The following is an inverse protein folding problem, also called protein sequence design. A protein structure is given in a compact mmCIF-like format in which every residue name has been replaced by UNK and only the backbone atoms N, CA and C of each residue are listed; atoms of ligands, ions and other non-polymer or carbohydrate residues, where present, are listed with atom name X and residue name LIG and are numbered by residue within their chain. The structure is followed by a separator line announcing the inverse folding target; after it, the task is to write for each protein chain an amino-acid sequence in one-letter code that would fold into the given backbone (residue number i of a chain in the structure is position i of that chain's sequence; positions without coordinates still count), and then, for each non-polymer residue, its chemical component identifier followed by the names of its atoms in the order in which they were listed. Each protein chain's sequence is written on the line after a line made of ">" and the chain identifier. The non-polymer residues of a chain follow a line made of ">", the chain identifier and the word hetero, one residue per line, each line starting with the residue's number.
data_IF_747449046029
#
_entry.id   IF_747449046029
#
_cell.length_a   1.000
_cell.length_b   1.000
_cell.length_c   1.000
_cell.angle_alpha   90.00
_cell.angle_beta   90.00
_cell.angle_gamma   90.00
#
_symmetry.space_group_name_H-M   'P 1'
#
loop_
_entity.id
_entity.type
_entity.pdbx_description
1 polymer ?
#
# COMPACT_ATOMS: atom_id res chain seq x y z
N UNK A 1 4.24 -20.58 29.91
CA UNK A 1 2.81 -19.83 29.67
C UNK A 1 2.55 -19.53 27.58
N UNK A 2 2.51 -19.40 26.55
CA UNK A 2 2.27 -18.56 25.29
C UNK A 2 2.22 -16.99 25.39
N UNK A 3 3.56 -16.66 25.24
CA UNK A 3 4.07 -15.19 24.88
C UNK A 3 3.22 -15.18 23.38
N UNK A 4 2.40 -14.24 23.11
CA UNK A 4 2.23 -13.98 21.72
C UNK A 4 2.87 -12.63 20.80
N UNK A 5 3.29 -11.94 21.74
CA UNK A 5 4.47 -10.71 21.28
C UNK A 5 5.61 -10.52 21.88
N UNK A 6 6.39 -10.59 21.07
CA UNK A 6 7.99 -10.65 21.61
C UNK A 6 8.44 -8.74 21.32
N UNK A 7 8.85 -8.22 22.44
CA UNK A 7 9.15 -6.91 22.08
C UNK A 7 10.86 -6.47 22.36
N UNK A 8 11.17 -5.85 21.13
CA UNK A 8 12.62 -5.47 21.52
C UNK A 8 12.67 -3.76 21.59
N UNK A 9 13.72 -3.29 22.38
CA UNK A 9 14.05 -2.19 22.44
C UNK A 9 15.48 -2.26 23.37
N UNK A 10 15.97 -0.98 23.77
CA UNK A 10 17.48 -0.95 23.92
C UNK A 10 17.63 -1.72 25.58
N UNK A 11 16.49 -1.62 26.56
CA UNK A 11 16.42 -2.12 27.27
C UNK A 11 16.46 -3.93 27.61
N UNK A 12 16.12 -4.35 26.52
CA UNK A 12 16.51 -5.86 26.43
C UNK A 12 14.97 -6.55 25.43
N UNK A 13 14.58 -7.44 25.84
CA UNK A 13 13.52 -8.36 25.33
C UNK A 13 12.46 -8.75 26.49
N UNK A 14 10.86 -8.13 26.13
CA UNK A 14 10.08 -8.37 26.79
C UNK A 14 9.27 -9.02 26.26
N UNK A 15 8.46 -9.39 26.66
CA UNK A 15 7.23 -10.22 26.34
C UNK A 15 5.79 -9.86 26.91
N UNK A 16 5.03 -10.00 25.87
CA UNK A 16 3.39 -9.60 26.20
C UNK A 16 2.52 -10.60 25.89
N UNK A 17 1.30 -11.33 26.44
CA UNK A 17 0.22 -11.91 26.14
C UNK A 17 -0.74 -10.89 25.65
N UNK A 18 -1.23 -10.98 24.44
CA UNK A 18 -2.46 -10.92 23.60
C UNK A 18 -3.15 -11.45 23.30
N UNK A 19 -4.79 -11.63 22.94
CA UNK A 19 -5.04 -13.06 22.02
C UNK A 19 -4.62 -12.59 20.81
N UNK A 20 -4.37 -13.65 20.38
CA UNK A 20 -4.21 -14.46 18.57
C UNK A 20 -4.90 -15.45 18.54
N UNK A 21 -6.27 -15.39 19.15
CA UNK A 21 -7.19 -16.00 18.26
C UNK A 21 -7.76 -15.39 17.38
N UNK A 22 -8.26 -13.91 17.25
CA UNK A 22 -9.13 -13.31 16.62
C UNK A 22 -10.39 -13.16 17.19
N UNK A 23 -10.91 -13.48 18.77
CA UNK A 23 -12.14 -13.45 19.46
C UNK A 23 -11.86 -12.44 20.39
N UNK A 24 -11.08 -12.04 20.77
CA UNK A 24 -11.18 -10.88 21.55
C UNK A 24 -10.19 -9.39 20.68
N UNK A 25 -10.76 -8.34 21.10
CA UNK A 25 -10.00 -6.95 20.87
C UNK A 25 -8.45 -6.98 21.42
N UNK A 26 -7.44 -6.67 20.58
CA UNK A 26 -6.50 -6.17 21.19
C UNK A 26 -5.46 -5.04 20.90
N UNK A 27 -6.26 -3.95 19.93
CA UNK A 27 -5.44 -2.90 19.85
C UNK A 27 -4.91 -2.04 21.19
N UNK A 28 -5.94 -2.13 22.02
CA UNK A 28 -5.39 -1.24 23.28
C UNK A 28 -4.31 -1.83 24.03
N UNK A 29 -4.21 -3.18 24.34
CA UNK A 29 -2.83 -3.81 24.55
C UNK A 29 -1.66 -3.59 23.57
N UNK A 30 -1.63 -3.87 22.27
CA UNK A 30 -0.69 -2.79 21.46
C UNK A 30 -0.11 -1.75 21.52
N UNK A 31 -1.21 -0.62 21.63
CA UNK A 31 -1.08 0.60 22.02
C UNK A 31 -0.29 0.88 23.20
N UNK A 32 -0.34 0.14 24.38
CA UNK A 32 -0.01 0.37 25.51
C UNK A 32 1.36 -0.28 25.72
N UNK A 33 1.93 -1.52 24.58
CA UNK A 33 3.22 -1.65 24.58
C UNK A 33 4.24 -1.11 23.68
N UNK A 34 3.06 -0.51 22.66
CA UNK A 34 3.92 0.42 21.73
C UNK A 34 4.32 1.96 22.84
N UNK A 35 3.34 2.42 23.60
CA UNK A 35 3.56 3.67 24.65
C UNK A 35 4.37 3.66 26.06
N UNK A 36 4.26 2.15 26.46
CA UNK A 36 5.52 1.66 27.54
C UNK A 36 6.73 1.27 27.33
N UNK A 37 6.72 0.63 25.93
CA UNK A 37 8.25 0.35 25.35
C UNK A 37 9.28 0.76 24.50
N UNK A 38 8.31 2.16 23.75
CA UNK A 38 9.08 2.84 22.61
C UNK A 38 10.33 4.01 23.00
N UNK A 39 11.40 3.64 23.36
CA UNK A 39 12.50 4.58 23.68
C UNK A 39 12.77 5.43 22.25
N UNK A 40 13.45 5.89 23.11
CA UNK A 40 14.47 7.12 21.64
C UNK A 40 14.91 6.20 20.66
N UNK A 41 15.51 5.02 20.47
CA UNK A 41 16.60 4.33 19.36
C UNK A 41 14.93 3.54 18.46
N UNK A 42 13.99 2.84 19.65
CA UNK A 42 12.54 2.79 18.93
C UNK A 42 11.90 1.61 19.61
N UNK A 43 11.47 0.80 18.67
CA UNK A 43 10.59 -0.36 19.36
C UNK A 43 10.53 -1.74 18.05
N UNK A 44 10.84 -2.56 18.53
CA UNK A 44 10.58 -4.02 17.39
C UNK A 44 9.26 -4.63 18.46
N UNK A 45 8.41 -5.01 17.34
CA UNK A 45 7.47 -5.96 17.80
C UNK A 45 7.49 -7.17 16.57
N UNK A 46 7.34 -7.64 17.42
CA UNK A 46 7.56 -9.50 16.37
C UNK A 46 5.97 -10.25 16.94
N UNK A 47 4.80 -10.30 16.59
CA UNK A 47 3.95 -11.07 16.53
C UNK A 47 3.89 -12.66 16.51
N UNK A 48 3.64 -13.55 17.11
CA UNK A 48 3.61 -14.72 16.86
C UNK A 48 2.51 -14.86 15.90
N UNK A 49 2.49 -16.25 15.40
CA UNK A 49 1.27 -16.48 14.12
C UNK A 49 0.29 -16.63 15.23
N UNK A 50 -0.97 -16.30 14.52
CA UNK A 50 -2.14 -16.08 15.04
C UNK A 50 -3.20 -15.01 14.50
N UNK A 51 -4.14 -14.46 14.75
CA UNK A 51 -5.40 -13.76 14.11
C UNK A 51 -5.68 -12.31 15.18
N UNK A 52 -5.26 -11.11 15.25
CA UNK A 52 -5.47 -10.59 16.24
C UNK A 52 -6.39 -9.26 15.53
N UNK A 53 -7.46 -9.26 16.37
CA UNK A 53 -8.51 -8.85 16.17
C UNK A 53 -8.44 -7.28 16.50
N UNK A 54 -8.71 -6.56 15.78
CA UNK A 54 -8.17 -4.72 16.27
C UNK A 54 -9.34 -3.94 16.18
N UNK A 55 -10.02 -3.19 17.16
CA UNK A 55 -11.14 -2.39 17.07
C UNK A 55 -10.81 -1.13 16.59
N UNK A 56 -9.42 -0.41 17.01
CA UNK A 56 -8.77 0.82 17.12
C UNK A 56 -7.71 0.84 16.41
N UNK A 57 -7.44 1.59 15.83
CA UNK A 57 -6.28 1.79 15.32
C UNK A 57 -5.10 1.13 15.67
N UNK A 58 -4.19 0.88 15.19
CA UNK A 58 -2.48 1.19 16.49
C UNK A 58 -2.18 2.20 15.44
N UNK A 59 -1.70 3.04 16.53
CA UNK A 59 -1.09 4.45 16.54
C UNK A 59 0.23 4.71 16.55
N UNK A 60 1.02 5.34 15.56
CA UNK A 60 2.52 5.14 15.41
C UNK A 60 2.55 6.86 15.67
N UNK A 61 2.96 7.07 16.73
CA UNK A 61 3.18 8.69 16.96
C UNK A 61 5.16 9.20 17.40
N UNK A 62 5.60 7.90 17.52
CA UNK A 62 7.39 7.37 17.21
C UNK A 62 7.91 7.15 16.48
N UNK A 63 9.66 7.83 16.68
CA UNK A 63 10.13 7.07 14.88
C UNK A 63 10.50 5.56 15.59
N UNK A 64 11.14 4.86 14.48
CA UNK A 64 11.97 3.55 14.61
C UNK A 64 11.08 2.59 14.99
N UNK A 65 10.10 2.59 14.77
CA UNK A 65 8.78 1.27 15.08
C UNK A 65 8.98 0.27 14.20
N UNK A 66 9.13 -1.07 14.48
CA UNK A 66 9.44 -2.37 13.77
C UNK A 66 7.95 -3.02 13.80
N UNK A 67 6.97 -3.26 13.03
CA UNK A 67 5.86 -4.04 13.56
C UNK A 67 6.26 -5.55 12.37
N UNK A 68 6.53 -6.39 13.15
CA UNK A 68 7.07 -7.58 12.31
C UNK A 68 6.22 -9.13 12.43
N UNK A 69 6.01 -9.73 11.46
CA UNK A 69 4.98 -10.85 11.73
C UNK A 69 5.53 -12.21 11.32
N UNK A 70 4.49 -13.17 10.87
CA UNK A 70 4.97 -14.56 9.99
C UNK A 70 3.76 -14.36 8.85
N UNK A 71 4.13 -13.95 7.61
CA UNK A 71 3.59 -14.15 6.74
C UNK A 71 3.90 -14.53 4.91
N UNK A 72 4.70 -15.52 5.50
CA UNK A 72 4.87 -16.31 3.97
C UNK A 72 3.97 -16.97 3.22
N UNK A 73 4.05 -16.67 1.78
CA UNK A 73 3.10 -17.52 0.80
C UNK A 73 1.63 -17.92 1.60
N UNK A 74 1.06 -16.91 1.23
CA UNK A 74 -0.81 -16.54 1.85
C UNK A 74 -1.49 -16.98 0.03
N UNK A 75 -2.05 -18.17 0.11
CA UNK A 75 -3.08 -18.08 -1.04
C UNK A 75 -4.35 -18.16 -0.27
N UNK A 76 -5.27 -16.71 -0.77
CA UNK A 76 -6.42 -17.05 0.17
C UNK A 76 -7.62 -17.84 -0.31
N UNK A 77 -8.25 -18.56 0.45
CA UNK A 77 -9.52 -19.38 0.00
C UNK A 77 -10.32 -18.60 0.35
N UNK A 78 -11.59 -18.34 -0.32
CA UNK A 78 -12.52 -17.64 0.48
C UNK A 78 -13.72 -18.44 1.48
N UNK A 79 -13.04 -19.47 2.01
CA UNK A 79 -13.96 -20.65 2.70
C UNK A 79 -13.61 -20.73 3.54
N UNK A 80 -12.10 -20.45 4.04
CA UNK A 80 -11.24 -20.80 5.35
C UNK A 80 -10.27 -19.51 5.58
N UNK A 81 -10.24 -18.45 6.36
CA UNK A 81 -9.29 -18.08 6.54
C UNK A 81 -7.90 -18.93 7.12
N UNK A 82 -7.17 -19.30 5.96
CA UNK A 82 -6.14 -20.38 6.41
C UNK A 82 -4.93 -19.56 6.84
N UNK A 83 -4.72 -19.38 7.87
CA UNK A 83 -4.18 -18.39 8.89
C UNK A 83 -3.00 -19.54 9.46
N UNK A 84 -2.55 -20.76 9.31
CA UNK A 84 -2.36 -21.71 9.78
C UNK A 84 -0.61 -21.31 9.78
N UNK A 85 -0.20 -20.95 10.74
CA UNK A 85 1.45 -20.88 10.87
C UNK A 85 1.81 -19.27 10.28
N UNK A 86 1.05 -18.28 10.37
CA UNK A 86 1.05 -16.71 9.66
C UNK A 86 0.24 -15.84 11.18
N UNK A 87 0.53 -14.73 10.90
CA UNK A 87 0.24 -13.10 11.73
C UNK A 87 -0.35 -12.34 10.68
N UNK A 88 -1.63 -12.57 11.27
CA UNK A 88 -2.95 -11.72 10.45
C UNK A 88 -3.41 -10.31 11.23
N UNK A 89 -3.58 -9.23 10.84
CA UNK A 89 -3.91 -8.09 11.85
C UNK A 89 -5.91 -8.27 10.79
N UNK A 90 -6.66 -8.62 11.96
CA UNK A 90 -8.22 -8.08 11.55
C UNK A 90 -8.47 -7.23 11.90
N UNK A 91 -9.46 -6.37 10.84
CA UNK A 91 -10.31 -5.14 11.73
C UNK A 91 -11.52 -5.61 11.78
N UNK A 92 -11.89 -5.11 12.84
CA UNK A 92 -13.33 -5.04 13.02
C UNK A 92 -14.65 -4.26 12.22
N UNK A 93 -15.20 -4.33 11.80
CA UNK A 93 -16.40 -3.87 11.01
C UNK A 93 -16.36 -2.02 11.13
N UNK A 94 -15.83 -1.73 12.62
CA UNK A 94 -16.17 -0.17 13.20
C UNK A 94 -14.54 0.06 12.81
N UNK A 95 -13.72 -0.83 12.55
CA UNK A 95 -12.52 -0.54 12.85
C UNK A 95 -11.74 0.37 11.20
N UNK A 96 -11.53 1.48 11.15
CA UNK A 96 -11.35 2.38 9.66
C UNK A 96 -10.35 2.02 9.20
N UNK A 97 -9.03 1.88 10.43
CA UNK A 97 -7.66 1.80 9.65
C UNK A 97 -6.86 0.78 10.83
N UNK A 98 -6.15 -0.04 9.87
CA UNK A 98 -6.00 -0.99 11.11
C UNK A 98 -4.24 -0.35 11.95
N UNK A 99 -3.22 1.04 11.28
CA UNK A 99 -2.14 1.79 11.48
C UNK A 99 -2.27 2.80 10.81
N UNK A 100 -2.18 3.51 11.96
CA UNK A 100 -2.48 5.05 11.55
C UNK A 100 -0.70 5.47 11.92
N UNK A 101 -0.28 6.37 11.17
CA UNK A 101 1.15 7.12 11.10
C UNK A 101 0.60 8.63 11.43
N UNK A 102 0.26 8.81 12.46
CA UNK A 102 0.64 10.50 12.92
C UNK A 102 1.50 11.07 12.93
N UNK A 103 1.14 12.41 13.00
CA UNK A 103 2.12 13.41 13.72
C UNK A 103 2.84 12.87 14.62
N UNK A 104 4.45 13.20 15.33
CA UNK A 104 4.72 12.89 16.30
C UNK A 104 4.43 13.69 17.01
N UNK A 105 3.93 13.24 18.48
CA UNK A 105 3.54 14.33 19.60
C UNK A 105 4.50 15.24 19.90
N UNK A 106 5.58 15.85 19.37
CA UNK A 106 6.64 16.78 19.89
C UNK A 106 6.99 17.57 18.31
N UNK A 107 6.02 17.38 17.28
CA UNK A 107 6.71 18.23 15.96
C UNK A 107 7.77 17.44 15.38
N UNK A 108 8.13 16.40 16.28
CA UNK A 108 9.44 15.91 14.83
C UNK A 108 8.90 14.93 13.88
N UNK A 109 9.65 14.73 13.31
CA UNK A 109 9.79 13.76 12.16
C UNK A 109 9.75 12.60 12.47
N UNK A 110 9.12 11.60 12.04
CA UNK A 110 8.90 10.33 12.31
C UNK A 110 9.76 9.71 11.10
N UNK A 111 11.25 9.21 11.98
CA UNK A 111 12.72 8.99 11.09
C UNK A 111 12.38 7.38 10.75
N UNK A 112 10.99 6.63 11.24
CA UNK A 112 11.51 5.38 10.36
C UNK A 112 10.18 4.43 10.78
N UNK A 113 9.33 4.04 9.88
CA UNK A 113 8.93 3.04 10.49
C UNK A 113 8.62 1.50 9.47
N UNK A 114 8.62 0.47 10.22
CA UNK A 114 8.52 -1.09 9.34
C UNK A 114 7.24 -1.45 9.87
N UNK A 115 6.58 -1.87 8.67
CA UNK A 115 5.85 -3.33 8.90
C UNK A 115 5.95 -4.18 7.69
N UNK A 116 5.93 -5.38 7.91
CA UNK A 116 6.80 -6.71 7.61
C UNK A 116 5.96 -8.07 7.80
N UNK A 117 5.85 -8.84 6.75
CA UNK A 117 5.32 -10.11 7.22
C UNK A 117 4.29 -10.13 7.49
N UNK A 118 3.36 -9.13 7.74
CA UNK A 118 1.72 -9.21 8.09
C UNK A 118 0.60 -9.20 7.12
N UNK A 119 -0.35 -10.23 7.62
CA UNK A 119 -1.32 -9.42 6.64
C UNK A 119 -2.08 -9.06 7.56
N UNK A 120 -2.60 -7.52 6.81
CA UNK A 120 -3.93 -6.97 7.09
C UNK A 120 -5.32 -7.17 6.29
N UNK A 121 -6.81 -7.63 6.86
CA UNK A 121 -7.52 -7.77 6.14
C UNK A 121 -9.13 -7.52 6.76
N UNK A 122 -9.47 -6.49 5.91
CA UNK A 122 -11.12 -6.02 6.26
C UNK A 122 -11.73 -7.00 6.54
N UNK A 123 -13.08 -6.89 6.80
CA UNK A 123 -14.01 -8.04 7.15
C UNK A 123 -15.41 -7.39 6.80
N UNK A 124 -15.54 -5.78 6.38
CA UNK A 124 -16.75 -5.29 5.59
C UNK A 124 -16.75 -5.20 4.06
N UNK A 125 -16.57 -6.61 3.74
CA UNK A 125 -17.58 -7.41 2.58
C UNK A 125 -18.89 -7.84 2.47
N UNK A 126 -19.43 -7.03 1.35
CA UNK A 126 -21.41 -7.30 1.30
C UNK A 126 -20.63 -8.33 0.33
N UNK A 127 -20.26 -9.33 0.70
CA UNK A 127 -20.82 -10.73 -0.25
C UNK A 127 -21.87 -11.00 -0.84
N UNK A 128 -22.56 -10.12 -1.75
CA UNK A 128 -23.56 -10.36 -2.71
C UNK A 128 -22.98 -11.85 -3.40
N UNK A 129 -23.35 -12.87 -3.15
CA UNK A 129 -22.89 -14.12 -3.75
C UNK A 129 -23.25 -14.56 -5.17
N UNK A 130 -24.34 -13.59 -5.52
CA UNK A 130 -25.48 -13.95 -6.63
C UNK A 130 -24.27 -13.80 -8.15
N UNK A 131 -23.14 -13.05 -8.04
CA UNK A 131 -23.07 -12.24 -8.92
C UNK A 131 -21.47 -12.42 -8.51
N UNK A 132 -20.52 -13.06 -9.06
CA UNK A 132 -19.42 -13.57 -8.94
C UNK A 132 -18.54 -12.38 -9.67
N UNK A 133 -18.86 -11.39 -10.16
CA UNK A 133 -18.52 -9.91 -10.58
C UNK A 133 -18.67 -9.11 -9.86
N UNK A 134 -19.32 -9.12 -8.34
CA UNK A 134 -19.68 -7.72 -7.74
C UNK A 134 -18.83 -7.36 -7.23
N UNK A 135 -17.73 -6.26 -7.20
CA UNK A 135 -16.75 -6.37 -7.00
C UNK A 135 -16.91 -5.47 -5.52
N UNK A 136 -16.53 -5.93 -4.31
CA UNK A 136 -16.74 -5.45 -2.85
C UNK A 136 -17.19 -4.24 -2.69
N UNK A 137 -18.08 -3.79 -2.66
CA UNK A 137 -18.28 -2.03 -1.98
C UNK A 137 -18.11 -2.17 -0.53
N UNK A 138 -16.83 -1.94 -0.16
CA UNK A 138 -16.78 -1.81 1.49
C UNK A 138 -16.86 -1.04 1.92
N UNK A 139 -17.99 -0.85 2.29
CA UNK A 139 -18.32 0.25 3.19
C UNK A 139 -19.19 0.25 4.51
N UNK A 140 -18.49 0.78 5.72
CA UNK A 140 -17.41 1.64 5.73
C UNK A 140 -16.06 1.14 5.33
N UNK A 141 -16.01 2.10 5.01
CA UNK A 141 -13.99 2.38 4.57
C UNK A 141 -13.21 1.58 5.44
N UNK A 142 -12.16 1.24 5.81
CA UNK A 142 -11.31 0.16 6.19
C UNK A 142 -10.16 -0.02 5.19
N UNK A 143 -8.92 0.75 6.25
CA UNK A 143 -7.30 0.84 5.47
C UNK A 143 -6.94 0.01 6.53
N UNK A 144 -5.56 -0.35 5.50
CA UNK A 144 -4.44 -1.24 6.24
C UNK A 144 -3.51 -0.19 6.79
N UNK A 145 -2.87 0.92 5.83
CA UNK A 145 -2.13 2.00 6.81
C UNK A 145 -2.23 3.29 6.09
N UNK A 146 -2.69 4.25 7.20
CA UNK A 146 -3.38 5.30 6.50
C UNK A 146 -2.10 6.42 7.32
N UNK A 147 -1.78 7.36 6.36
CA UNK A 147 -0.96 8.43 6.87
C UNK A 147 -1.94 9.65 7.21
N UNK A 148 -1.82 10.33 8.10
CA UNK A 148 -2.27 11.29 8.68
C UNK A 148 -1.62 12.57 8.32
N UNK A 149 -2.76 13.69 8.09
CA UNK A 149 -2.29 15.29 8.01
C UNK A 149 -0.89 15.66 9.18
N UNK A 150 -0.22 16.33 8.36
CA UNK A 150 1.14 16.60 9.26
C UNK A 150 1.75 16.25 9.90
N UNK A 151 1.97 14.42 9.12
CA UNK A 151 2.90 13.73 9.10
C UNK A 151 4.36 13.66 8.44
N UNK A 152 5.46 14.39 8.80
CA UNK A 152 6.81 13.95 8.26
C UNK A 152 7.52 12.94 8.65
N UNK A 153 7.48 12.36 7.77
CA UNK A 153 8.65 10.57 7.99
C UNK A 153 9.13 10.83 7.03
N UNK A 154 10.45 10.33 7.41
CA UNK A 154 11.85 9.77 6.82
C UNK A 154 11.72 8.24 6.14
N UNK A 155 11.85 7.66 6.61
CA UNK A 155 11.67 5.98 6.11
C UNK A 155 10.42 5.34 6.63
N UNK A 156 9.75 5.18 5.28
CA UNK A 156 8.61 4.14 5.73
C UNK A 156 8.49 2.77 4.38
N UNK A 157 9.17 1.76 5.16
CA UNK A 157 9.22 0.33 4.81
C UNK A 157 7.91 -0.71 5.02
N UNK A 158 7.03 -1.02 3.98
CA UNK A 158 6.15 -1.89 4.28
C UNK A 158 6.48 -3.13 2.66
N UNK A 159 7.29 -3.90 3.75
CA UNK A 159 7.47 -5.06 2.86
C UNK A 159 6.98 -6.81 2.92
N UNK A 160 7.10 -7.55 1.94
CA UNK A 160 6.35 -8.99 2.37
C UNK A 160 4.76 -9.20 2.90
N UNK A 161 4.54 -7.99 3.08
CA UNK A 161 2.63 -7.83 4.00
C UNK A 161 1.87 -8.40 3.02
N UNK A 162 0.56 -8.96 3.13
CA UNK A 162 -0.93 -9.03 2.68
C UNK A 162 -1.39 -7.64 2.98
N UNK A 163 -2.13 -7.58 1.87
CA UNK A 163 -3.65 -6.41 2.31
C UNK A 163 -4.86 -6.80 1.66
N UNK A 164 -6.05 -7.10 2.42
CA UNK A 164 -7.28 -8.36 1.72
C UNK A 164 -8.37 -7.38 2.18
N UNK A 165 -9.52 -7.19 1.13
CA UNK A 165 -10.77 -6.79 1.37
C UNK A 165 -10.53 -4.95 2.12
N UNK A 166 -9.80 -4.43 1.88
CA UNK A 166 -9.49 -3.09 2.30
C UNK A 166 -10.31 -1.69 1.43
N UNK A 167 -10.57 -0.72 1.67
CA UNK A 167 -11.09 0.01 0.60
C UNK A 167 -9.88 0.89 0.12
N UNK A 168 -8.25 0.89 1.53
CA UNK A 168 -7.14 1.40 0.75
C UNK A 168 -6.14 0.42 1.29
N UNK A 169 -4.76 -0.09 0.75
CA UNK A 169 -3.98 -1.12 1.28
C UNK A 169 -2.75 -0.26 2.28
N UNK A 170 -2.67 0.77 1.59
CA UNK A 170 -1.47 1.82 1.82
C UNK A 170 -2.09 3.69 1.50
N UNK A 171 -2.71 4.38 2.24
CA UNK A 171 -3.34 5.80 2.31
C UNK A 171 -2.48 6.69 2.45
N UNK A 172 -2.17 7.42 1.52
CA UNK A 172 -1.76 9.18 2.41
C UNK A 172 -2.46 10.21 1.16
N UNK A 173 -3.49 10.53 1.62
CA UNK A 173 -4.84 11.28 0.75
C UNK A 173 -4.21 12.89 1.06
N UNK A 174 -3.41 13.23 1.98
CA UNK A 174 -2.98 14.04 2.62
C UNK A 174 -1.71 15.02 2.09
N UNK A 175 -1.81 15.89 1.11
CA UNK A 175 -0.45 16.89 0.80
C UNK A 175 0.16 17.37 1.69
N UNK A 176 0.13 17.43 2.95
CA UNK A 176 0.56 18.53 3.99
C UNK A 176 1.11 17.28 4.77
N UNK A 177 1.24 16.16 4.20
CA UNK A 177 2.28 14.96 4.84
C UNK A 177 3.19 15.10 4.36
N UNK A 178 4.79 14.84 4.54
CA UNK A 178 5.71 14.61 3.72
C UNK A 178 6.35 13.16 3.79
N UNK A 179 6.78 13.03 2.80
CA UNK A 179 7.46 11.43 3.15
C UNK A 179 8.57 11.59 2.53
N UNK A 180 9.52 11.20 2.79
CA UNK A 180 11.19 11.56 2.29
C UNK A 180 11.11 10.02 1.57
N UNK A 181 11.32 8.59 1.65
CA UNK A 181 11.95 7.59 1.35
C UNK A 181 10.54 6.19 1.41
N UNK A 182 9.78 5.70 0.46
CA UNK A 182 8.85 4.95 0.86
C UNK A 182 9.53 4.06 -0.01
N UNK A 183 9.70 2.44 1.09
CA UNK A 183 9.64 1.57 0.25
C UNK A 183 8.77 0.22 0.44
N UNK A 184 7.54 0.12 -0.78
CA UNK A 184 7.01 -0.70 -0.89
C UNK A 184 7.30 -1.72 -1.78
N UNK A 185 7.80 -3.05 -1.13
CA UNK A 185 8.41 -4.01 -1.73
C UNK A 185 7.61 -5.30 -1.33
N UNK A 186 8.06 -6.72 -2.82
CA UNK A 186 7.72 -7.71 -2.35
C UNK A 186 6.20 -7.93 -1.88
N UNK A 187 4.55 -7.02 -1.71
CA UNK A 187 4.01 -7.18 -1.34
C UNK A 187 2.68 -7.91 -2.03
N UNK A 188 1.74 -8.32 -1.13
CA UNK A 188 0.59 -9.10 -2.19
C UNK A 188 -0.45 -8.48 -1.74
N UNK A 189 -1.72 -7.45 -2.42
CA UNK A 189 -2.65 -6.74 -2.67
C UNK A 189 -3.58 -7.46 -3.39
N UNK A 190 -4.80 -7.58 -2.43
CA UNK A 190 -5.85 -8.40 -3.19
C UNK A 190 -7.18 -8.07 -2.71
N UNK A 191 -8.13 -7.92 -3.85
CA UNK A 191 -9.39 -7.79 -3.53
C UNK A 191 -9.64 -6.74 -2.50
N UNK A 192 -8.77 -5.38 -2.92
CA UNK A 192 -9.12 -3.75 -2.31
C UNK A 192 -9.52 -2.95 -3.36
N UNK A 193 -10.27 -1.82 -3.08
CA UNK A 193 -10.67 -0.81 -3.81
C UNK A 193 -9.94 -0.39 -4.62
N UNK A 194 -8.68 0.24 -3.75
CA UNK A 194 -7.13 0.89 -3.80
C UNK A 194 -6.00 0.29 -3.35
N UNK A 195 -5.45 0.13 -4.12
CA UNK A 195 -4.17 -0.68 -3.83
C UNK A 195 -3.10 0.50 -2.91
N UNK A 196 -2.84 0.95 -3.53
CA UNK A 196 -1.91 2.47 -2.86
C UNK A 196 -2.23 3.90 -3.31
N UNK A 197 -2.40 4.87 -2.63
CA UNK A 197 -2.73 6.19 -2.72
C UNK A 197 -1.95 6.58 -1.88
N UNK A 198 -1.13 7.58 -2.82
CA UNK A 198 -0.10 8.50 -2.32
C UNK A 198 -0.20 9.78 -2.65
N UNK A 199 -0.47 11.02 -2.18
CA UNK A 199 -0.56 12.26 -2.27
C UNK A 199 0.21 13.27 -1.29
N UNK A 200 1.75 12.74 -1.75
CA UNK A 200 2.84 13.55 -1.08
C UNK A 200 3.98 14.09 -1.89
N UNK A 201 4.83 14.55 -1.05
CA UNK A 201 6.39 14.45 -1.84
C UNK A 201 6.94 13.04 -1.87
N UNK A 202 6.97 12.35 -2.67
CA UNK A 202 7.90 10.89 -3.16
C UNK A 202 9.33 11.23 -3.75
N UNK A 203 10.19 11.53 -2.35
CA UNK A 203 11.56 11.28 -2.62
C UNK A 203 12.05 10.02 -2.72
N UNK A 204 13.31 9.90 -3.54
CA UNK A 204 13.85 8.51 -3.36
C UNK A 204 12.96 7.13 -3.12
N UNK A 205 11.83 6.96 -3.68
CA UNK A 205 11.12 6.09 -3.55
C UNK A 205 10.58 4.53 -4.20
N UNK A 206 11.03 3.99 -3.54
CA UNK A 206 10.58 2.29 -4.23
C UNK A 206 9.40 1.75 -4.28
N UNK A 207 8.30 1.20 -5.60
CA UNK A 207 7.33 0.67 -5.52
C UNK A 207 7.85 -0.85 -6.42
N UNK A 208 7.96 -1.77 -5.85
CA UNK A 208 8.85 -2.54 -6.06
C UNK A 208 7.74 -4.27 -5.84
N UNK A 209 8.11 -5.45 -7.26
CA UNK A 209 8.07 -6.80 -7.15
C UNK A 209 6.50 -6.66 -6.70
N UNK A 210 5.73 -6.11 -6.03
CA UNK A 210 4.48 -6.04 -5.82
C UNK A 210 3.42 -7.02 -6.68
N UNK A 211 2.17 -7.55 -6.02
CA UNK A 211 1.62 -8.65 -6.75
C UNK A 211 0.08 -7.67 -6.13
N UNK A 212 -0.91 -7.68 -7.53
CA UNK A 212 -2.08 -7.11 -7.67
C UNK A 212 -3.12 -7.76 -8.09
N UNK A 213 -3.86 -8.22 -6.76
CA UNK A 213 -5.04 -9.21 -7.76
C UNK A 213 -6.58 -8.67 -7.07
N UNK A 214 -7.28 -8.68 -8.50
CA UNK A 214 -9.22 -8.67 -8.32
C UNK A 214 -9.39 -7.26 -7.61
N UNK A 215 -8.20 -6.06 -7.83
CA UNK A 215 -8.63 -4.89 -7.31
C UNK A 215 -10.05 -4.49 -7.70
N UNK A 216 -10.70 -3.74 -7.48
CA UNK A 216 -11.84 -2.98 -7.79
C UNK A 216 -11.94 -1.71 -8.68
N UNK A 217 -10.96 -0.22 -8.23
CA UNK A 217 -11.07 0.81 -8.48
C UNK A 217 -9.45 0.91 -9.07
N UNK A 218 -8.29 1.52 -8.75
CA UNK A 218 -6.79 1.95 -8.58
C UNK A 218 -6.01 1.58 -8.45
N UNK A 219 -4.96 0.39 -8.75
CA UNK A 219 -3.83 -0.06 -8.26
C UNK A 219 -2.91 0.75 -8.04
N UNK A 220 -2.56 1.56 -8.44
CA UNK A 220 -1.32 2.64 -7.61
C UNK A 220 -2.09 4.42 -7.97
N UNK A 221 -2.21 5.08 -7.45
CA UNK A 221 -2.37 6.33 -7.10
C UNK A 221 -1.18 7.30 -6.80
N UNK A 222 -0.56 8.10 -7.32
CA UNK A 222 0.82 8.50 -6.73
C UNK A 222 0.47 10.13 -7.52
N UNK A 223 0.04 11.21 -7.03
CA UNK A 223 0.11 12.55 -7.18
C UNK A 223 1.36 13.05 -5.90
N UNK A 224 2.32 13.62 -6.98
CA UNK A 224 2.91 14.58 -6.40
C UNK A 224 2.79 15.87 -5.95
N UNK A 225 2.69 16.68 -4.42
CA UNK A 225 2.23 17.36 -4.28
C UNK A 225 3.72 18.59 -4.03
N UNK A 226 3.20 19.81 -4.37
CA UNK A 226 4.77 20.13 -4.45
C UNK A 226 4.84 21.51 -3.16
N UNK A 227 6.01 20.76 -2.51
CA UNK A 227 6.12 20.54 -0.96
C UNK A 227 7.96 21.74 -1.42
N UNK A 228 7.67 23.00 -1.03
CA UNK A 228 8.90 23.88 -1.41
C UNK A 228 9.67 23.07 -0.55
N UNK A 229 10.14 22.53 0.57
CA UNK A 229 11.00 21.71 1.65
C UNK A 229 11.36 20.52 0.85
N UNK A 230 10.88 19.63 0.27
CA UNK A 230 10.94 18.32 -0.40
C UNK A 230 10.18 17.92 -1.54
N UNK A 231 11.40 18.61 -2.11
CA UNK A 231 10.53 18.21 -3.88
C UNK A 231 10.63 16.51 -4.09
N UNK A 232 10.29 16.12 -4.89
CA UNK A 232 10.00 15.07 -5.46
C UNK A 232 10.79 14.43 -6.43
N UNK A 233 12.07 14.06 -5.95
CA UNK A 233 13.05 13.41 -6.58
C UNK A 233 13.39 12.26 -6.84
N UNK A 234 13.34 11.56 -7.84
CA UNK A 234 13.48 9.89 -8.23
C UNK A 234 13.07 9.00 -7.51
N UNK A 235 11.45 8.48 -7.95
CA UNK A 235 10.69 7.30 -7.68
C UNK A 235 11.01 6.16 -8.97
N UNK A 236 10.68 5.27 -8.30
CA UNK A 236 11.33 3.82 -8.81
C UNK A 236 10.01 2.77 -8.76
N UNK A 237 9.33 2.64 -10.16
CA UNK A 237 8.45 1.59 -10.28
C UNK A 237 8.65 0.29 -11.06
N UNK A 238 8.91 -0.72 -10.61
CA UNK A 238 8.98 -1.99 -11.35
C UNK A 238 9.15 -3.42 -10.77
N UNK A 239 9.27 -4.11 -11.76
CA UNK A 239 8.77 -5.87 -11.48
C UNK A 239 7.32 -6.08 -10.83
N UNK A 240 6.60 -4.92 -10.80
CA UNK A 240 5.04 -5.42 -10.24
C UNK A 240 4.09 -6.07 -11.28
N UNK A 241 3.45 -6.73 -10.51
CA UNK A 241 2.43 -7.81 -11.24
C UNK A 241 1.08 -7.66 -10.83
N UNK A 242 0.18 -7.45 -11.57
CA UNK A 242 -1.26 -7.03 -12.08
C UNK A 242 -1.72 -7.97 -12.08
N UNK A 243 -2.88 -8.99 -11.67
CA UNK A 243 -3.99 -9.85 -12.68
C UNK A 243 -5.23 -9.50 -12.02
N UNK A 244 -6.44 -8.96 -13.19
CA UNK A 244 -7.74 -8.81 -12.90
C UNK A 244 -7.82 -7.15 -11.99
N UNK A 245 -6.69 -5.84 -12.55
CA UNK A 245 -6.40 -5.13 -12.14
C UNK A 245 -7.45 -4.22 -11.50
N UNK A 246 -8.81 -4.75 -12.29
CA UNK A 246 -9.84 -3.21 -11.97
C UNK A 246 -9.74 -1.99 -12.84
N UNK A 247 -10.10 -0.80 -12.55
CA UNK A 247 -10.49 -0.29 -13.49
C UNK A 247 -9.21 0.83 -14.14
N UNK A 248 -8.09 1.08 -13.39
CA UNK A 248 -7.08 1.67 -13.74
C UNK A 248 -5.70 2.10 -13.36
N UNK A 249 -4.36 1.58 -13.93
CA UNK A 249 -3.55 0.97 -13.32
C UNK A 249 -2.14 1.68 -12.99
N UNK A 250 -1.90 3.15 -13.11
CA UNK A 250 -0.97 3.85 -13.00
C UNK A 250 -1.96 5.66 -12.90
N UNK A 251 -2.15 6.07 -12.31
CA UNK A 251 -2.66 7.64 -12.13
C UNK A 251 -1.20 8.21 -11.48
N UNK A 252 -0.47 9.51 -12.40
CA UNK A 252 1.21 9.75 -11.88
C UNK A 252 0.78 10.91 -11.83
N UNK A 253 1.07 12.28 -11.55
CA UNK A 253 0.80 13.31 -11.61
C UNK A 253 1.71 14.32 -10.96
N UNK A 254 2.48 15.10 -11.91
CA UNK A 254 2.79 16.18 -10.57
C UNK A 254 4.47 16.53 -10.54
N UNK A 255 4.95 15.25 -11.27
CA UNK A 255 6.73 15.14 -11.08
C UNK A 255 7.27 16.36 -11.19
N UNK A 256 8.27 17.18 -10.69
CA UNK A 256 9.20 18.62 -10.96
C UNK A 256 10.71 17.96 -10.69
N UNK A 257 11.13 17.92 -11.72
CA UNK A 257 12.43 17.94 -11.59
C UNK A 257 13.36 16.75 -10.86
N UNK A 258 12.69 15.81 -11.04
CA UNK A 258 13.22 14.27 -10.57
C UNK A 258 12.54 13.02 -11.80
N UNK A 259 13.81 11.93 -12.10
CA UNK A 259 13.90 10.93 -12.81
C UNK A 259 12.61 9.96 -11.95
N UNK A 260 12.22 9.43 -12.86
CA UNK A 260 11.21 8.55 -12.91
C UNK A 260 11.33 7.33 -13.49
N UNK A 261 11.70 6.31 -13.23
CA UNK A 261 11.39 4.77 -13.55
C UNK A 261 10.32 3.91 -13.87
N UNK A 262 9.96 3.35 -14.94
CA UNK A 262 9.09 2.42 -14.36
C UNK A 262 9.35 1.33 -15.50
N UNK A 263 9.89 0.36 -15.06
CA UNK A 263 10.52 -0.94 -16.19
C UNK A 263 9.50 -1.89 -15.32
N UNK A 264 9.39 -3.23 -16.40
CA UNK A 264 8.79 -4.74 -16.19
C UNK A 264 7.96 -4.67 -15.34
N UNK A 265 6.62 -4.08 -15.94
CA UNK A 265 5.12 -3.75 -15.26
C UNK A 265 4.73 -4.93 -16.00
N UNK A 266 4.20 -6.42 -15.48
CA UNK A 266 3.22 -6.97 -15.92
C UNK A 266 2.06 -6.70 -15.63
N UNK A 267 0.70 -6.52 -16.39
CA UNK A 267 -0.39 -6.86 -16.21
C UNK A 267 -1.36 -7.84 -17.15
N UNK A 268 -1.92 -8.53 -16.42
CA UNK A 268 -2.73 -9.89 -17.02
C UNK A 268 -4.43 -9.54 -16.68
N UNK A 269 -5.22 -9.87 -17.86
CA UNK A 269 -6.36 -10.20 -17.53
C UNK A 269 -7.29 -8.81 -17.10
N UNK A 270 -6.59 -7.68 -17.69
CA UNK A 270 -7.78 -6.24 -17.44
C UNK A 270 -9.03 -6.80 -18.12
N UNK A 271 -10.26 -6.89 -17.35
CA UNK A 271 -11.48 -7.32 -18.04
C UNK A 271 -11.53 -6.27 -18.51
N UNK A 272 -12.09 -6.66 -20.21
CA UNK A 272 -13.00 -5.38 -20.78
C UNK A 272 -14.39 -5.06 -20.42
N UNK A 273 -14.99 -4.16 -20.45
CA UNK A 273 -16.05 -3.47 -19.23
C UNK A 273 -16.50 -4.19 -20.21
N UNK A 274 -17.95 -4.35 -20.18
CA UNK A 274 -19.17 -5.00 -20.81
C UNK A 274 -19.77 -3.94 -20.29
N UNK A 275 -19.59 -2.97 -21.22
CA UNK A 275 -20.70 -1.66 -21.04
C UNK A 275 -20.12 -0.72 -22.15
N UNK A 276 -21.18 0.66 -23.04
CA UNK A 276 -20.43 1.05 -23.80
C UNK A 276 -18.97 1.86 -24.25
N UNK A 277 -18.18 1.06 -25.18
CA UNK A 277 -17.18 1.50 -25.23
C UNK A 277 -16.37 2.69 -24.76
N UNK A 278 -15.83 3.02 -23.59
CA UNK A 278 -15.11 4.10 -22.72
C UNK A 278 -13.86 4.03 -22.96
N UNK A 279 -13.01 4.40 -23.68
CA UNK A 279 -11.15 3.76 -24.32
C UNK A 279 -10.66 3.94 -22.95
N UNK A 280 -10.33 2.44 -22.41
CA UNK A 280 -9.20 2.64 -21.43
C UNK A 280 -8.05 4.00 -21.64
N UNK A 281 -7.76 4.80 -21.35
CA UNK A 281 -6.85 5.59 -21.66
C UNK A 281 -6.19 5.76 -20.18
N UNK A 282 -4.69 4.73 -20.02
CA UNK A 282 -3.22 5.22 -19.47
C UNK A 282 -3.55 6.66 -19.55
N UNK A 283 -3.55 7.51 -18.98
CA UNK A 283 -3.75 8.91 -19.19
C UNK A 283 -1.83 8.48 -18.52
N UNK A 284 -0.66 8.54 -18.82
CA UNK A 284 0.15 8.95 -18.38
C UNK A 284 0.03 11.05 -18.35
N UNK A 285 0.21 11.74 -17.55
CA UNK A 285 -0.07 12.54 -17.84
C UNK A 285 1.57 13.83 -18.46
N UNK A 286 1.59 14.18 -19.24
CA UNK A 286 3.08 14.96 -19.60
C UNK A 286 3.57 15.75 -18.63
N UNK A 287 4.55 15.44 -17.56
CA UNK A 287 5.01 16.38 -16.98
C UNK A 287 5.41 17.43 -18.33
N UNK A 288 5.19 18.94 -17.65
CA UNK A 288 5.18 20.16 -18.90
C UNK A 288 7.33 19.86 -18.54
N UNK A 289 7.16 19.85 -19.94
CA UNK A 289 8.56 19.96 -20.33
C UNK A 289 9.27 20.96 -20.31
N UNK A 290 8.26 22.53 -19.99
CA UNK A 290 8.32 23.79 -20.24
C UNK A 290 9.47 24.72 -18.95
N UNK A 291 10.80 23.67 -18.58
CA UNK A 291 11.15 24.08 -17.82
C UNK A 291 12.56 23.94 -18.50
N UNK A 292 13.27 24.70 -19.02
CA UNK A 292 14.81 25.20 -19.68
C UNK A 292 16.05 25.23 -19.19
N UNK A 293 15.37 23.80 -18.49
CA UNK A 293 16.97 23.06 -17.63
C UNK A 293 16.70 22.66 -16.82
N UNK A 294 15.98 21.19 -16.70
CA UNK A 294 16.22 20.19 -16.91
C UNK A 294 16.22 18.84 -17.93
N UNK A 295 17.14 18.19 -17.35
CA UNK A 295 17.32 16.79 -18.18
C UNK A 295 16.02 15.78 -18.06
N UNK A 296 16.32 15.04 -19.59
CA UNK A 296 15.39 14.06 -19.63
C UNK A 296 15.28 13.39 -19.26
N UNK A 297 13.90 13.03 -19.14
CA UNK A 297 13.82 11.70 -18.44
C UNK A 297 14.08 10.40 -19.08
N UNK A 298 14.67 9.70 -18.42
CA UNK A 298 14.91 8.15 -19.02
C UNK A 298 13.63 7.79 -19.13
N UNK A 299 12.91 7.57 -20.27
CA UNK A 299 11.33 6.63 -20.04
C UNK A 299 12.37 5.40 -20.94
N UNK A 300 12.51 4.85 -20.67
CA UNK A 300 13.07 3.23 -21.13
C UNK A 300 11.99 2.48 -21.64
N UNK A 301 11.33 2.03 -22.51
CA UNK A 301 10.91 1.44 -22.94
C UNK A 301 9.90 0.77 -21.59
N UNK A 302 8.35 0.78 -22.17
CA UNK A 302 7.58 0.26 -21.59
C UNK A 302 7.44 -1.35 -22.16
N UNK A 303 8.39 -2.49 -21.74
CA UNK A 303 8.22 -3.73 -22.38
C UNK A 303 7.48 -4.01 -21.76
N UNK A 304 6.14 -4.33 -22.32
CA UNK A 304 4.94 -5.07 -22.20
C UNK A 304 5.06 -6.71 -22.53
N UNK A 305 5.52 -7.40 -21.96
CA UNK A 305 5.24 -8.74 -21.88
C UNK A 305 4.52 -9.19 -22.19
N UNK A 306 3.58 -10.22 -23.48
CA UNK A 306 2.93 -10.36 -23.85
C UNK A 306 2.62 -11.87 -22.90
N UNK A 307 0.97 -12.13 -21.66
CA UNK A 307 1.53 -13.57 -21.09
C UNK A 307 0.39 -14.34 -22.25
N UNK A 308 0.58 -15.21 -22.63
CA UNK A 308 -0.51 -15.91 -23.28
C UNK A 308 -1.21 -17.04 -22.10
N UNK A 309 -2.85 -17.08 -22.74
CA UNK A 309 -3.41 -18.04 -21.64
C UNK A 309 -3.07 -19.41 -21.64
N UNK A 310 -3.55 -20.63 -20.77
CA UNK A 310 -3.53 -21.75 -20.56
C UNK A 310 -4.20 -22.36 -22.17
N UNK A 311 -4.74 -21.80 -23.05
CA UNK A 311 -4.96 -22.22 -24.45
C UNK A 311 -3.75 -22.03 -25.65
N UNK A 312 -2.99 -20.88 -25.10
CA UNK A 312 -2.12 -20.24 -26.18
C UNK A 312 -2.12 -19.01 -26.76
N UNK A 313 -3.46 -18.53 -26.60
CA UNK A 313 -3.69 -17.60 -27.50
C UNK A 313 -3.35 -15.89 -26.64
N UNK A 314 -2.32 -14.98 -27.48
CA UNK A 314 -1.74 -14.22 -27.22
C UNK A 314 -3.21 -12.63 -26.33
N UNK A 315 -2.64 -12.40 -25.11
CA UNK A 315 -3.60 -12.01 -24.70
C UNK A 315 -3.32 -10.15 -24.90
N UNK A 316 -3.86 -9.81 -25.88
CA UNK A 316 -3.50 -8.32 -25.93
C UNK A 316 -3.60 -7.00 -24.59
N UNK A 317 -2.89 -7.03 -23.96
CA UNK A 317 -2.82 -5.92 -23.44
C UNK A 317 -2.49 -4.69 -24.45
N UNK A 318 -3.58 -3.61 -24.52
CA UNK A 318 -3.27 -2.32 -25.78
C UNK A 318 -2.21 -2.02 -24.82
N UNK A 319 -1.35 -1.22 -25.50
CA UNK A 319 -0.23 -0.05 -25.42
C UNK A 319 -1.10 0.87 -25.03
N UNK A 320 -0.46 1.49 -23.53
CA UNK A 320 -1.29 2.96 -23.16
C UNK A 320 -1.13 3.93 -24.37
N UNK A 321 -2.09 4.18 -24.76
CA UNK A 321 -2.38 5.41 -25.48
C UNK A 321 -1.87 6.36 -25.10
N UNK A 322 -0.72 7.01 -25.76
CA UNK A 322 -0.83 8.55 -24.65
C UNK A 322 -1.12 9.88 -25.85
N UNK A 323 -2.39 10.08 -25.22
CA UNK A 323 -2.84 11.31 -25.41
C UNK A 323 -2.13 12.52 -25.27
N UNK A 324 -1.74 13.34 -26.48
CA UNK A 324 -1.23 14.52 -26.35
C UNK A 324 -2.74 15.25 -26.87
N UNK A 325 -2.38 16.57 -25.65
CA UNK A 325 -3.46 17.19 -25.06
C UNK A 325 -2.57 18.54 -25.91
N UNK A 326 -2.83 19.44 -27.24
CA UNK A 326 -2.54 20.50 -27.44
C UNK A 326 -2.46 21.25 -26.46
N UNK A 327 -1.97 22.28 -25.38
CA UNK A 327 -2.04 23.33 -25.27
C UNK A 327 -2.72 24.37 -26.24
N UNK A 328 -3.83 24.87 -25.64
CA UNK A 328 -4.88 26.47 -26.52
C UNK A 328 -3.75 27.45 -25.85
N UNK A 329 -3.13 27.89 -27.10
CA UNK A 329 -2.13 28.28 -26.98
C UNK A 329 -2.29 29.77 -25.83
N UNK A 330 -1.33 30.42 -25.01
CA UNK A 330 -0.51 31.63 -25.13
C UNK A 330 0.64 31.91 -24.38
#
# INVERSE_FOLDING_TARGET
>A
MDYTVTIVNQSGIHRAKLDNTGTADVSDGINDIIRNFVDDNGLDLYFNPGVYLINNSIEIHRSNISIQGYCYGFRYSPKRLGIKGKTALLLAPSCTDAITLGPASDRKTLHGFTLRNITISGQNLKRDFKIWQARPDIKPPQNGVRVMENTVNGICTIDFCQFVHLTHAIINERPESVMDVWYIVDNWISECNYAIWLDSSLHGSLVLRNGFHDMKETVLHLQAVNNPRYCTHETVISDNTGWNPGKLVFEIDSFRGGSSSYNHILLNKCLPSSGPRIPRQVELSKGSEDNLGLLPTTASTVNSSVARDAGGRNMFCGLPSIKVHPEDGK
#
